data_IF_520827875810
#
_entry.id   IF_520827875810
#
_cell.length_a   1.000
_cell.length_b   1.000
_cell.length_c   1.000
_cell.angle_alpha   90.00
_cell.angle_beta   90.00
_cell.angle_gamma   90.00
#
_symmetry.space_group_name_H-M   'P 1'
#
loop_
_entity.id
_entity.type
_entity.pdbx_description
1 polymer ?
#
# COMPACT_ATOMS: atom_id res chain seq x y z
N UNK A 1 -36.59 -1.09 9.60
CA UNK A 1 -35.01 0.31 9.02
C UNK A 1 -34.10 -1.38 8.68
N UNK A 2 -34.03 -1.45 7.49
CA UNK A 2 -32.66 -2.71 7.10
C UNK A 2 -31.57 -1.41 6.96
N UNK A 3 -30.83 -2.41 8.23
CA UNK A 3 -29.74 -1.61 8.37
C UNK A 3 -28.88 -1.97 6.97
N UNK A 4 -27.92 -1.03 6.23
CA UNK A 4 -27.86 -1.86 4.75
C UNK A 4 -26.76 -3.00 5.13
N UNK A 5 -26.97 -3.74 4.25
CA UNK A 5 -25.79 -5.20 4.66
C UNK A 5 -24.38 -4.84 4.83
N UNK A 6 -24.16 -5.09 5.98
CA UNK A 6 -22.33 -4.51 6.44
C UNK A 6 -21.79 -5.60 5.83
N UNK A 7 -21.28 -5.00 4.47
CA UNK A 7 -20.12 -6.01 4.00
C UNK A 7 -19.28 -6.26 5.22
N UNK A 8 -19.29 -7.89 5.67
CA UNK A 8 -18.45 -8.52 6.67
C UNK A 8 -16.86 -8.12 6.53
N UNK A 9 -16.09 -6.71 6.47
CA UNK A 9 -15.22 -6.29 6.68
C UNK A 9 -14.24 -7.12 7.72
N UNK A 10 -13.41 -8.14 7.64
CA UNK A 10 -12.86 -8.97 8.16
C UNK A 10 -11.53 -8.06 7.94
N UNK A 11 -11.32 -8.01 9.23
CA UNK A 11 -10.47 -6.82 9.48
C UNK A 11 -9.21 -7.39 9.64
N UNK A 12 -8.52 -8.80 9.84
CA UNK A 12 -7.78 -9.60 9.34
C UNK A 12 -7.09 -9.63 8.08
N UNK A 13 -7.95 -9.94 7.32
CA UNK A 13 -7.94 -9.94 5.70
C UNK A 13 -7.81 -8.32 4.93
N UNK A 14 -7.78 -7.07 5.44
CA UNK A 14 -7.88 -6.03 5.59
C UNK A 14 -6.12 -5.90 5.46
N UNK A 15 -6.13 -6.15 6.70
CA UNK A 15 -4.29 -6.16 7.66
C UNK A 15 -3.24 -6.96 6.27
N UNK A 16 -4.02 -8.14 5.69
CA UNK A 16 -3.16 -9.27 5.57
C UNK A 16 -3.09 -8.59 3.68
N UNK A 17 -4.20 -8.03 3.28
CA UNK A 17 -3.85 -6.86 2.07
C UNK A 17 -2.79 -5.68 2.10
N UNK A 18 -3.16 -5.28 3.31
CA UNK A 18 -2.26 -3.99 3.42
C UNK A 18 -0.81 -4.44 3.62
N UNK A 19 -0.66 -5.52 3.66
CA UNK A 19 1.01 -6.27 3.71
C UNK A 19 1.51 -6.44 2.77
N UNK A 20 0.55 -7.27 2.02
CA UNK A 20 0.84 -7.64 0.46
C UNK A 20 1.24 -6.32 -0.55
N UNK A 21 0.36 -5.11 -0.64
CA UNK A 21 0.80 -3.99 -0.64
C UNK A 21 2.27 -3.18 -0.08
N UNK A 22 2.56 -3.31 1.22
CA UNK A 22 3.89 -2.79 1.19
C UNK A 22 4.95 -3.60 1.16
N UNK A 23 5.36 -5.05 0.89
CA UNK A 23 5.66 -5.95 0.09
C UNK A 23 5.81 -5.77 -1.42
N UNK A 24 5.22 -5.71 -1.73
CA UNK A 24 4.74 -5.06 -3.35
C UNK A 24 5.77 -4.15 -3.70
N UNK A 25 5.51 -2.93 -2.47
CA UNK A 25 6.20 -1.70 -2.52
C UNK A 25 7.42 -1.74 -2.41
N UNK A 26 7.65 -2.82 -1.25
CA UNK A 26 9.52 -3.14 -1.57
C UNK A 26 10.31 -3.51 -2.53
N UNK A 27 9.26 -4.20 -2.74
CA UNK A 27 10.11 -5.34 -4.03
C UNK A 27 10.39 -4.19 -5.04
N UNK A 28 9.12 -3.50 -5.62
CA UNK A 28 9.66 -2.15 -6.30
C UNK A 28 10.71 -1.31 -6.79
N UNK A 29 11.01 -0.83 -5.00
CA UNK A 29 11.74 -0.62 -4.59
C UNK A 29 13.73 -0.85 -4.79
N UNK A 30 13.29 -2.51 -4.74
CA UNK A 30 14.58 -3.13 -5.15
C UNK A 30 15.14 -3.31 -6.27
N UNK A 31 13.89 -3.25 -7.20
CA UNK A 31 13.80 -3.31 -8.61
C UNK A 31 14.19 -2.01 -9.39
N UNK A 32 13.69 -0.85 -8.64
CA UNK A 32 14.33 0.31 -8.98
C UNK A 32 15.75 0.65 -8.65
N UNK A 33 16.00 0.37 -7.69
CA UNK A 33 17.41 0.40 -7.37
C UNK A 33 18.40 -0.11 -8.21
N UNK A 34 17.88 -1.72 -8.86
CA UNK A 34 18.33 -2.61 -9.71
C UNK A 34 18.59 -1.32 -11.05
N UNK A 35 17.13 -1.41 -11.98
CA UNK A 35 17.08 -0.40 -13.03
C UNK A 35 18.05 0.66 -12.71
N UNK A 36 18.02 1.69 -12.00
CA UNK A 36 18.79 2.93 -11.74
C UNK A 36 20.47 2.85 -12.01
N UNK A 37 20.40 1.73 -11.53
CA UNK A 37 22.26 1.69 -11.48
C UNK A 37 22.31 0.79 -12.90
N UNK A 38 22.47 1.37 -14.19
CA UNK A 38 23.14 0.79 -15.48
C UNK A 38 24.42 1.18 -15.45
N UNK A 39 24.80 -0.08 -15.47
CA UNK A 39 26.28 -0.84 -15.48
C UNK A 39 26.75 -0.45 -17.08
N UNK A 40 25.50 -0.21 -17.93
CA UNK A 40 26.13 0.03 -19.46
C UNK A 40 26.69 0.76 -19.74
N UNK A 41 28.04 0.72 -20.71
CA UNK A 41 29.10 1.15 -20.98
C UNK A 41 28.76 1.59 -22.50
N UNK A 42 29.87 2.54 -22.59
CA UNK A 42 30.53 2.41 -24.42
C UNK A 42 30.75 1.58 -24.91
N UNK A 43 31.49 0.23 -24.13
CA UNK A 43 31.99 -0.97 -24.53
C UNK A 43 30.86 -1.45 -25.16
N UNK A 44 29.29 -1.57 -24.20
CA UNK A 44 28.35 -2.56 -24.61
C UNK A 44 27.56 -1.82 -25.53
N UNK A 45 27.56 -1.09 -26.37
CA UNK A 45 26.88 -0.77 -27.54
C UNK A 45 27.59 -0.50 -28.74
N UNK A 46 28.96 -0.31 -28.28
CA UNK A 46 29.92 -0.01 -29.20
C UNK A 46 29.87 1.67 -30.06
N UNK A 47 29.89 1.99 -31.71
CA UNK A 47 29.53 2.73 -32.33
C UNK A 47 28.10 3.22 -32.36
N UNK A 48 27.14 2.34 -31.86
CA UNK A 48 26.02 2.63 -31.38
C UNK A 48 25.40 4.03 -30.17
N UNK A 49 26.83 3.83 -29.55
CA UNK A 49 26.40 4.81 -27.64
C UNK A 49 26.41 5.94 -28.17
N UNK A 50 27.16 6.29 -29.06
CA UNK A 50 26.52 8.16 -29.30
C UNK A 50 25.69 8.22 -29.70
N UNK A 51 24.48 7.63 -30.34
CA UNK A 51 23.05 8.31 -30.59
C UNK A 51 22.13 6.93 -30.17
N UNK A 52 22.64 5.99 -29.07
CA UNK A 52 21.89 5.05 -28.72
C UNK A 52 21.61 5.02 -26.90
N UNK A 53 23.10 5.50 -26.93
CA UNK A 53 23.48 5.24 -24.93
C UNK A 53 22.83 6.18 -24.56
N UNK A 54 22.58 7.55 -24.60
CA UNK A 54 22.01 8.80 -24.13
C UNK A 54 20.61 8.70 -24.24
N UNK A 55 19.78 7.81 -25.12
CA UNK A 55 18.95 7.57 -25.23
C UNK A 55 18.41 6.63 -24.46
N UNK A 56 19.47 5.27 -23.88
CA UNK A 56 19.38 4.29 -23.01
C UNK A 56 18.76 5.04 -21.50
N UNK A 57 20.39 6.10 -21.26
CA UNK A 57 20.12 6.17 -20.20
C UNK A 57 19.19 7.08 -19.41
N UNK A 58 18.38 7.69 -20.70
CA UNK A 58 17.19 8.73 -20.09
C UNK A 58 16.73 8.04 -20.45
N UNK A 59 15.82 6.68 -20.87
CA UNK A 59 14.90 5.45 -20.53
C UNK A 59 14.93 4.97 -19.34
N UNK A 60 16.44 4.46 -18.75
CA UNK A 60 16.53 3.56 -18.08
C UNK A 60 16.27 5.14 -16.78
N UNK A 61 16.91 5.90 -16.51
CA UNK A 61 16.19 6.83 -15.07
C UNK A 61 14.60 7.62 -15.44
N UNK A 62 14.28 7.39 -16.81
CA UNK A 62 12.49 7.65 -16.51
C UNK A 62 11.62 6.17 -16.13
N UNK A 63 12.08 5.25 -16.24
CA UNK A 63 11.74 3.86 -15.80
C UNK A 63 11.95 3.76 -14.21
N UNK A 64 13.41 4.13 -13.86
CA UNK A 64 13.71 4.13 -12.27
C UNK A 64 12.56 5.07 -11.68
N UNK A 65 12.35 6.26 -12.33
CA UNK A 65 11.39 7.05 -11.36
C UNK A 65 10.20 6.86 -11.40
N UNK A 66 9.39 5.81 -12.71
CA UNK A 66 7.94 5.66 -12.69
C UNK A 66 7.89 4.24 -11.82
N UNK A 67 9.15 3.83 -11.57
CA UNK A 67 9.20 2.83 -10.30
C UNK A 67 8.90 3.55 -8.94
N UNK A 68 9.67 4.49 -8.39
CA UNK A 68 9.84 5.06 -7.42
C UNK A 68 8.45 5.73 -6.94
N UNK A 69 8.05 6.14 -8.28
CA UNK A 69 6.33 6.52 -7.78
C UNK A 69 5.54 5.41 -7.91
N UNK A 70 5.52 3.97 -8.54
CA UNK A 70 4.11 2.87 -8.31
C UNK A 70 4.62 2.32 -7.14
N UNK A 71 5.98 2.54 -6.40
CA UNK A 71 6.48 2.05 -5.02
C UNK A 71 5.63 2.93 -4.09
N UNK A 72 5.51 4.82 -4.07
CA UNK A 72 5.17 5.44 -3.47
C UNK A 72 3.30 4.57 -3.35
N UNK A 73 2.89 5.28 -4.69
CA UNK A 73 1.31 4.40 -4.43
C UNK A 73 0.95 3.16 -4.02
N UNK A 74 1.63 2.12 -3.93
CA UNK A 74 1.28 0.86 -2.94
C UNK A 74 1.95 0.64 -1.64
N UNK A 75 2.43 1.39 -1.31
CA UNK A 75 3.11 2.16 0.19
C UNK A 75 1.88 2.83 0.75
N UNK A 76 1.42 3.58 -0.26
CA UNK A 76 0.24 4.90 0.35
C UNK A 76 -1.23 3.87 0.86
N UNK A 77 -1.73 3.30 -0.38
CA UNK A 77 -2.43 2.16 -0.29
C UNK A 77 -2.45 1.48 0.87
N UNK A 78 -1.41 0.39 1.24
CA UNK A 78 -1.27 -0.20 2.06
C UNK A 78 -1.30 0.36 3.47
N UNK A 79 -1.43 2.02 3.35
CA UNK A 79 -1.04 2.98 4.41
C UNK A 79 -2.55 3.22 4.81
N UNK A 80 -3.37 3.56 3.65
CA UNK A 80 -4.68 3.40 3.86
C UNK A 80 -5.55 2.61 4.08
N UNK A 81 -5.60 1.59 3.98
CA UNK A 81 -6.19 -0.01 3.91
C UNK A 81 -5.55 -0.19 5.55
N UNK A 82 -4.65 -0.23 6.10
CA UNK A 82 -4.57 -0.06 7.66
C UNK A 82 -5.04 0.80 8.44
N UNK A 83 -5.22 2.55 8.03
CA UNK A 83 -5.77 3.42 8.55
C UNK A 83 -7.36 3.35 8.68
N UNK A 84 -7.78 2.97 8.03
CA UNK A 84 -9.32 2.95 7.84
C UNK A 84 -10.27 1.16 8.64
N UNK A 85 -8.79 0.21 8.61
CA UNK A 85 -9.66 -0.87 9.54
C UNK A 85 -9.42 -0.08 10.86
N UNK A 86 -7.96 0.30 11.05
CA UNK A 86 -8.11 0.61 12.84
C UNK A 86 -9.21 1.64 13.34
N UNK A 87 -9.87 2.85 11.94
CA UNK A 87 -11.09 3.36 12.54
C UNK A 87 -11.69 2.61 12.72
N UNK A 88 -12.39 1.58 11.90
CA UNK A 88 -13.52 0.75 11.58
C UNK A 88 -13.65 -0.23 13.53
N UNK A 89 -12.30 -1.06 13.83
CA UNK A 89 -12.17 -1.38 14.92
C UNK A 89 -12.24 -0.61 16.34
N UNK A 90 -11.69 0.59 16.17
CA UNK A 90 -12.31 1.28 17.48
C UNK A 90 -13.79 1.96 17.34
N UNK A 91 -14.30 1.93 16.39
CA UNK A 91 -15.95 2.37 16.38
C UNK A 91 -16.55 1.27 16.88
N UNK A 92 -16.46 -0.08 16.38
CA UNK A 92 -16.75 -0.87 16.86
C UNK A 92 -17.02 -1.45 17.98
N UNK A 93 -15.36 -1.11 19.11
CA UNK A 93 -15.21 -1.39 20.17
C UNK A 93 -15.77 -0.36 20.98
N UNK A 94 -15.67 0.45 20.70
CA UNK A 94 -16.47 1.90 21.22
C UNK A 94 -18.48 1.83 21.27
N UNK A 95 -18.82 1.22 19.83
CA UNK A 95 -20.22 0.74 20.21
C UNK A 95 -20.62 -0.11 21.01
N UNK A 96 -19.68 -1.05 21.13
CA UNK A 96 -20.24 -2.69 22.32
C UNK A 96 -19.51 -2.03 23.32
N UNK A 97 -18.87 -1.22 23.90
CA UNK A 97 -18.80 -0.50 25.33
C UNK A 97 -20.17 0.23 25.75
N UNK A 98 -20.55 1.00 24.61
CA UNK A 98 -21.79 1.98 25.33
C UNK A 98 -22.67 1.11 24.85
N UNK A 99 -22.77 0.05 24.25
CA UNK A 99 -24.48 -0.74 24.24
C UNK A 99 -24.29 -1.53 25.79
N UNK A 100 -23.19 -1.95 26.01
CA UNK A 100 -23.18 -2.75 27.32
C UNK A 100 -23.28 -1.97 28.30
N UNK A 101 -22.99 -0.65 28.22
CA UNK A 101 -23.38 0.01 29.35
C UNK A 101 -25.21 0.81 29.54
N UNK A 102 -25.58 0.65 28.31
CA UNK A 102 -26.67 0.92 28.36
C UNK A 102 -27.43 -0.36 29.06
N UNK A 103 -27.28 -1.62 28.35
CA UNK A 103 -27.69 -3.00 28.80
C UNK A 103 -27.59 -2.79 30.31
N UNK A 104 -26.08 -2.39 31.02
CA UNK A 104 -26.08 -3.06 32.20
C UNK A 104 -26.97 -1.67 33.50
N UNK A 105 -27.09 -0.43 33.02
CA UNK A 105 -27.63 0.51 33.66
C UNK A 105 -29.41 0.12 33.25
N UNK A 106 -30.05 -0.68 32.83
CA UNK A 106 -30.89 -0.99 32.47
C UNK A 106 -31.83 -2.25 33.09
N UNK A 107 -31.05 -2.33 33.80
CA UNK A 107 -31.29 -4.00 34.42
C UNK A 107 -30.95 -4.18 35.76
N UNK A 108 -31.10 -3.05 36.51
CA UNK A 108 -30.87 -2.66 37.72
C UNK A 108 -32.08 -2.02 39.01
N UNK A 109 -32.87 -2.22 38.38
CA UNK A 109 -34.24 -1.38 38.98
C UNK A 109 -35.66 -2.33 38.73
N UNK A 110 -35.77 -3.41 39.45
CA UNK A 110 -37.28 -4.03 40.23
C UNK A 110 -36.90 -5.17 41.00
#
# INVERSE_FOLDING_TARGET
>A
MSMPEGFEYDPEAIRAFAEVFNQASKQVEQIRATVGETSATTADFGNSWQQRGTDFESHMAAIAQDLGNLATHLGQVGAQLTQGTDLIVQADTTGLRNIKAIGDGSGGAV
#
